data_IF_001352275467
#
_entry.id   IF_001352275467
#
_cell.length_a   1.000
_cell.length_b   1.000
_cell.length_c   1.000
_cell.angle_alpha   90.00
_cell.angle_beta   90.00
_cell.angle_gamma   90.00
#
_symmetry.space_group_name_H-M   'P 1'
#
loop_
_entity.id
_entity.type
_entity.pdbx_description
1 polymer ?
#
# COMPACT_ATOMS: atom_id res chain seq x y z
N UNK A 1 2.56 13.02 -0.41
CA UNK A 1 1.12 12.29 -0.11
C UNK A 1 1.49 11.94 -1.28
N UNK A 2 0.80 10.34 -1.46
CA UNK A 2 0.97 9.80 -2.70
C UNK A 2 -0.25 9.31 -2.79
N UNK A 3 -0.74 8.65 -4.01
CA UNK A 3 -2.35 8.06 -4.10
C UNK A 3 -2.30 6.83 -4.74
N UNK A 4 -2.78 5.62 -4.72
CA UNK A 4 -3.14 4.33 -5.34
C UNK A 4 -4.12 4.73 -6.18
N UNK A 5 -4.00 4.92 -7.43
CA UNK A 5 -5.55 5.11 -8.49
C UNK A 5 -5.70 3.87 -8.79
N UNK A 6 -6.77 3.66 -8.17
CA UNK A 6 -7.51 2.27 -8.97
C UNK A 6 -9.22 2.55 -9.54
N UNK A 7 -9.28 2.34 -10.61
CA UNK A 7 -10.64 2.52 -11.00
C UNK A 7 -11.16 3.73 -11.14
N UNK A 8 -12.07 4.49 -10.31
CA UNK A 8 -12.48 5.51 -10.25
C UNK A 8 -12.24 6.49 -8.66
N UNK A 9 -11.43 5.35 -7.59
CA UNK A 9 -11.26 5.63 -6.32
C UNK A 9 -9.42 5.84 -6.53
N UNK A 10 -8.89 6.99 -5.59
CA UNK A 10 -8.30 7.47 -4.82
C UNK A 10 -7.60 6.82 -3.34
N UNK A 11 -7.14 6.03 -3.22
CA UNK A 11 -6.38 5.49 -2.03
C UNK A 11 -5.36 6.43 -1.71
N UNK A 12 -5.65 6.54 -0.08
CA UNK A 12 -4.57 7.79 0.76
C UNK A 12 -3.54 6.47 0.32
N UNK A 13 -2.57 6.98 0.32
CA UNK A 13 -0.81 6.17 0.38
C UNK A 13 0.43 6.46 0.69
N UNK A 14 1.13 5.97 1.08
CA UNK A 14 2.47 5.96 0.82
C UNK A 14 3.43 5.28 -0.18
N UNK A 15 4.25 5.41 -1.20
CA UNK A 15 5.44 4.88 -1.74
C UNK A 15 6.41 5.26 -1.20
N UNK A 16 7.75 3.69 -1.14
CA UNK A 16 8.40 3.47 -0.78
C UNK A 16 9.44 2.69 -1.61
N UNK A 17 10.38 2.38 -2.32
CA UNK A 17 11.32 2.25 -2.70
C UNK A 17 11.71 1.00 -2.09
N UNK A 18 11.68 0.34 -0.54
CA UNK A 18 12.36 -0.37 0.68
C UNK A 18 10.83 -0.68 1.13
N UNK A 19 11.45 -1.83 1.56
CA UNK A 19 10.21 -2.59 2.48
C UNK A 19 10.81 -1.56 3.69
N UNK A 20 11.99 -1.89 4.46
CA UNK A 20 12.34 -1.62 5.45
C UNK A 20 11.70 -0.01 6.17
N UNK A 21 12.12 0.86 4.77
CA UNK A 21 11.25 2.42 5.48
C UNK A 21 9.37 2.23 5.19
N UNK A 22 8.91 1.23 4.31
CA UNK A 22 7.78 1.33 4.69
C UNK A 22 7.46 0.38 6.10
N UNK A 23 7.88 -0.08 6.73
CA UNK A 23 7.74 -0.95 8.04
C UNK A 23 8.80 -0.42 8.96
N UNK A 24 9.17 0.94 8.76
CA UNK A 24 9.75 2.12 10.21
C UNK A 24 8.44 3.14 9.92
N UNK A 25 7.98 3.78 8.74
CA UNK A 25 6.46 4.10 8.91
C UNK A 25 5.64 4.13 9.07
N UNK A 26 5.12 2.77 9.23
CA UNK A 26 3.65 2.18 8.78
C UNK A 26 3.34 1.85 10.47
N UNK A 27 2.37 2.83 10.94
CA UNK A 27 1.44 2.70 12.01
C UNK A 27 0.84 1.53 12.83
N UNK A 28 0.04 1.65 13.50
CA UNK A 28 -0.69 0.12 13.98
C UNK A 28 -2.14 -0.53 13.16
N UNK A 29 -2.29 0.75 12.50
CA UNK A 29 -3.59 0.27 11.58
C UNK A 29 -3.43 0.51 10.09
N UNK A 30 -1.68 0.76 9.53
CA UNK A 30 -1.62 0.50 8.10
C UNK A 30 -0.99 -0.96 8.05
N UNK A 31 -1.51 -1.36 6.80
CA UNK A 31 -0.41 -1.81 5.88
C UNK A 31 0.54 -1.89 4.79
N UNK A 32 1.27 -2.73 4.85
CA UNK A 32 2.55 -2.67 3.98
C UNK A 32 2.05 -3.51 2.42
N UNK A 33 1.49 -3.08 1.54
CA UNK A 33 1.49 -4.07 0.06
C UNK A 33 2.30 -4.15 -0.17
N UNK A 34 2.67 -4.48 -1.45
CA UNK A 34 3.70 -5.14 -2.56
C UNK A 34 2.69 -4.97 -4.33
N UNK A 35 3.12 -4.13 -5.02
CA UNK A 35 2.88 -4.19 -6.12
C UNK A 35 3.10 -5.11 -7.18
N UNK A 36 2.67 -5.15 -8.37
CA UNK A 36 3.55 -5.71 -9.49
C UNK A 36 4.75 -5.64 -9.78
N UNK A 37 4.79 -4.15 -9.97
CA UNK A 37 6.25 -3.45 -10.22
C UNK A 37 7.48 -3.72 -9.42
N UNK A 38 7.07 -3.82 -7.77
CA UNK A 38 7.95 -4.12 -7.44
C UNK A 38 8.27 -3.38 -6.13
N UNK A 39 7.38 -2.09 -5.90
CA UNK A 39 7.15 -1.20 -5.07
C UNK A 39 6.56 -1.62 -3.59
N UNK A 40 7.02 -0.92 -2.88
CA UNK A 40 6.04 -0.79 -1.73
C UNK A 40 5.19 0.12 -1.21
N UNK A 41 4.23 -0.11 -0.68
CA UNK A 41 2.99 1.18 -0.37
C UNK A 41 2.49 0.55 0.70
N UNK A 42 2.54 1.64 1.68
CA UNK A 42 1.45 1.77 3.31
C UNK A 42 0.20 2.39 2.87
N UNK A 43 -0.59 1.59 3.09
CA UNK A 43 -2.35 1.87 3.52
C UNK A 43 -2.79 1.45 4.69
N UNK A 44 -3.97 1.98 5.05
CA UNK A 44 -4.84 1.88 5.87
C UNK A 44 -5.72 0.56 5.63
N UNK A 45 -5.73 -0.63 6.89
CA UNK A 45 -6.16 -2.06 6.67
C UNK A 45 -7.53 -1.76 5.94
N UNK A 46 -8.67 -0.93 6.02
CA UNK A 46 -9.81 -0.36 5.44
C UNK A 46 -9.88 -0.41 4.02
N UNK A 47 -8.89 0.00 3.41
CA UNK A 47 -8.54 -0.19 1.61
C UNK A 47 -7.70 -1.11 1.52
N UNK A 48 -7.32 -2.06 1.82
CA UNK A 48 -6.75 -3.34 1.70
C UNK A 48 -7.85 -3.95 0.33
N UNK A 49 -8.61 -4.75 1.15
CA UNK A 49 -9.93 -4.72 0.09
C UNK A 49 -10.01 -4.20 -1.45
N UNK A 50 -9.55 -2.70 -1.66
CA UNK A 50 -10.31 -2.54 -2.38
C UNK A 50 -9.36 -2.03 -3.44
N UNK A 51 -7.87 -2.53 -2.92
CA UNK A 51 -6.50 -2.71 -3.74
C UNK A 51 -6.16 -4.18 -4.19
N UNK A 52 -6.71 -5.30 -3.54
CA UNK A 52 -6.41 -6.44 -3.53
C UNK A 52 -6.49 -7.41 -4.88
N UNK A 53 -7.71 -7.10 -5.32
CA UNK A 53 -8.19 -7.39 -6.67
C UNK A 53 -7.52 -6.44 -7.92
N UNK A 54 -6.31 -6.13 -7.61
CA UNK A 54 -5.79 -5.03 -8.58
C UNK A 54 -4.13 -5.79 -8.35
N UNK A 55 -3.79 -6.70 -7.75
CA UNK A 55 -2.67 -7.53 -7.86
C UNK A 55 -1.27 -6.70 -6.69
N UNK A 56 -1.87 -5.92 -5.79
CA UNK A 56 -1.25 -5.86 -4.32
C UNK A 56 -1.28 -7.12 -3.18
N UNK A 57 0.17 -7.34 -3.12
CA UNK A 57 0.03 -8.25 -1.75
C UNK A 57 0.71 -7.67 -0.47
N UNK A 58 0.01 -7.98 0.61
CA UNK A 58 0.36 -7.71 1.75
C UNK A 58 1.61 -8.55 2.13
N UNK A 59 2.54 -7.63 2.33
CA UNK A 59 3.80 -7.82 3.23
C UNK A 59 4.32 -7.78 4.60
N UNK A 60 3.98 -8.93 5.45
CA UNK A 60 4.34 -9.20 7.15
C UNK A 60 5.72 -8.24 7.12
#
# INVERSE_FOLDING_TARGET
>A
MAFIIVDDMQIPAKKFDKEKEAKEEAVNKELIVKDDQGDFWIIDEENYPKIEAYGYTIIK
#
